data_IF_845513362386
#
_entry.id   IF_845513362386
#
_cell.length_a   1.000
_cell.length_b   1.000
_cell.length_c   1.000
_cell.angle_alpha   90.00
_cell.angle_beta   90.00
_cell.angle_gamma   90.00
#
_symmetry.space_group_name_H-M   'P 1'
#
loop_
_entity.id
_entity.type
_entity.pdbx_description
1 polymer ?
#
# COMPACT_ATOMS: atom_id res chain seq x y z
N UNK A 1 -15.64 16.58 2.66
CA UNK A 1 -17.34 17.05 1.99
C UNK A 1 -18.53 17.30 2.31
N UNK A 2 -18.82 17.33 3.40
CA UNK A 2 -20.29 18.02 3.76
C UNK A 2 -20.65 19.32 3.69
N UNK A 3 -19.39 19.88 3.50
CA UNK A 3 -19.70 21.50 3.46
C UNK A 3 -19.03 22.22 1.76
N UNK A 4 -18.17 21.54 1.00
CA UNK A 4 -17.68 22.42 0.09
C UNK A 4 -18.81 21.81 -0.88
N UNK A 5 -19.41 20.71 -1.21
CA UNK A 5 -20.24 20.70 -2.72
C UNK A 5 -21.72 21.71 -2.59
N UNK A 6 -22.30 22.33 -1.42
CA UNK A 6 -23.55 23.36 -1.06
C UNK A 6 -22.88 24.28 -1.05
N UNK A 7 -21.59 24.42 -0.93
CA UNK A 7 -21.03 26.18 -1.24
C UNK A 7 -20.55 26.16 -2.45
N UNK A 8 -20.40 25.03 -3.52
CA UNK A 8 -19.75 25.35 -4.82
C UNK A 8 -21.35 25.02 -5.83
N UNK A 9 -22.66 24.92 -5.48
CA UNK A 9 -23.59 24.33 -5.59
C UNK A 9 -23.83 23.30 -6.77
N UNK A 10 -22.85 22.25 -6.27
CA UNK A 10 -22.87 21.07 -6.44
C UNK A 10 -23.88 20.16 -6.08
N UNK A 11 -24.62 19.23 -6.51
CA UNK A 11 -25.79 18.28 -6.60
C UNK A 11 -24.46 17.28 -6.24
N UNK A 12 -24.88 16.34 -4.80
CA UNK A 12 -24.48 15.31 -4.98
C UNK A 12 -25.51 14.03 -5.50
N UNK A 13 -25.26 12.99 -5.82
CA UNK A 13 -26.40 11.87 -5.72
C UNK A 13 -24.84 10.63 -5.84
N UNK A 14 -25.61 9.84 -4.57
CA UNK A 14 -25.23 8.50 -4.21
C UNK A 14 -26.06 7.44 -5.11
N UNK A 15 -26.13 6.63 -5.86
CA UNK A 15 -26.82 5.50 -6.65
C UNK A 15 -27.09 4.25 -5.55
N UNK A 16 -25.69 3.93 -4.75
CA UNK A 16 -25.72 2.84 -4.25
C UNK A 16 -26.42 3.24 -2.70
N UNK A 17 -26.40 4.34 -1.93
CA UNK A 17 -26.76 4.74 -0.95
C UNK A 17 -28.20 5.52 -1.23
N UNK A 18 -29.42 5.71 -1.96
CA UNK A 18 -30.38 5.92 -2.66
C UNK A 18 -29.97 7.49 -1.76
N UNK A 19 -29.24 8.43 -2.25
CA UNK A 19 -29.06 9.97 -1.63
C UNK A 19 -28.94 10.97 -2.51
N UNK A 20 -29.68 11.61 -2.38
CA UNK A 20 -29.58 13.25 -3.44
C UNK A 20 -29.88 14.32 -2.45
N UNK A 21 -28.63 14.95 -2.53
CA UNK A 21 -28.67 16.21 -1.64
C UNK A 21 -29.60 17.06 -1.46
N UNK A 22 -30.39 17.23 -3.28
CA UNK A 22 -31.72 17.83 -3.26
C UNK A 22 -32.83 17.32 -2.80
N UNK A 23 -33.12 16.42 -2.83
CA UNK A 23 -34.26 15.74 -2.28
C UNK A 23 -34.42 15.16 -0.94
N UNK A 24 -33.22 15.03 -0.11
CA UNK A 24 -33.64 14.38 0.95
C UNK A 24 -32.77 15.43 1.90
N UNK A 25 -33.80 15.61 3.23
CA UNK A 25 -33.34 16.40 4.42
C UNK A 25 -31.79 15.24 4.63
N UNK A 26 -30.84 15.73 5.05
CA UNK A 26 -29.33 15.57 5.10
C UNK A 26 -29.66 14.33 6.25
N UNK A 27 -29.64 12.92 5.31
CA UNK A 27 -29.75 11.63 6.74
C UNK A 27 -28.51 11.82 7.73
N UNK A 28 -29.14 12.19 8.88
CA UNK A 28 -28.68 11.64 9.99
C UNK A 28 -27.07 10.82 10.21
N UNK A 29 -27.66 9.43 9.67
CA UNK A 29 -26.82 8.28 9.79
C UNK A 29 -25.58 8.29 8.68
N UNK A 30 -25.97 9.34 7.47
CA UNK A 30 -24.56 9.78 6.23
C UNK A 30 -23.27 9.82 7.39
N UNK A 31 -23.30 10.88 7.99
CA UNK A 31 -21.78 10.90 8.56
C UNK A 31 -21.17 9.53 9.42
N UNK A 32 -22.11 8.84 10.49
CA UNK A 32 -21.88 7.65 11.16
C UNK A 32 -21.64 6.65 9.61
N UNK A 33 -22.81 6.15 8.58
CA UNK A 33 -22.37 5.20 7.50
C UNK A 33 -20.78 5.86 7.35
N UNK A 34 -20.27 7.30 7.05
CA UNK A 34 -19.03 7.47 6.39
C UNK A 34 -17.82 7.17 7.44
N UNK A 35 -17.68 7.48 9.15
CA UNK A 35 -16.84 6.93 9.97
C UNK A 35 -16.87 5.46 9.93
N UNK A 36 -17.74 4.43 9.79
CA UNK A 36 -17.94 3.11 9.47
C UNK A 36 -17.13 2.70 8.54
N UNK A 37 -17.01 3.05 7.42
CA UNK A 37 -16.58 2.73 6.45
C UNK A 37 -14.87 3.23 6.76
N UNK A 38 -14.95 4.39 6.89
CA UNK A 38 -13.33 5.01 7.38
C UNK A 38 -12.45 3.23 8.49
N UNK A 39 -13.00 3.43 9.40
CA UNK A 39 -12.65 2.87 10.36
C UNK A 39 -11.92 1.10 9.88
N UNK A 40 -13.15 1.08 8.75
CA UNK A 40 -13.07 -0.16 8.19
C UNK A 40 -11.61 -0.62 7.34
N UNK A 41 -11.32 0.68 6.51
CA UNK A 41 -10.32 0.87 5.29
C UNK A 41 -8.97 0.91 6.72
N UNK A 42 -9.17 1.93 7.64
CA UNK A 42 -8.32 1.70 8.76
C UNK A 42 -7.63 0.60 9.11
N UNK A 43 -8.80 -0.46 9.92
CA UNK A 43 -8.47 -1.78 10.41
C UNK A 43 -7.93 -2.55 9.56
N UNK A 44 -8.11 -2.65 7.96
CA UNK A 44 -7.45 -3.50 7.08
C UNK A 44 -6.03 -2.70 6.87
N UNK A 45 -6.07 -1.23 6.43
CA UNK A 45 -4.50 -1.22 6.71
C UNK A 45 -3.49 -1.15 7.84
N UNK A 46 -3.95 -1.30 8.72
CA UNK A 46 -3.34 -1.40 10.34
C UNK A 46 -3.19 -2.57 10.33
N UNK A 47 -3.83 -4.04 9.82
CA UNK A 47 -3.67 -5.46 9.29
C UNK A 47 -2.77 -5.52 8.35
N UNK A 48 -2.38 -4.40 7.26
CA UNK A 48 -1.68 -5.23 6.19
C UNK A 48 -0.03 -4.92 6.51
N UNK A 49 0.08 -3.74 7.17
CA UNK A 49 1.21 -2.64 7.92
C UNK A 49 1.83 -3.67 8.88
N UNK A 50 0.91 -4.30 9.74
CA UNK A 50 1.20 -5.38 10.82
C UNK A 50 1.85 -6.84 10.42
N UNK A 51 1.26 -7.05 9.34
CA UNK A 51 1.87 -8.13 8.45
C UNK A 51 3.29 -8.06 7.93
N UNK A 52 3.28 -6.79 7.50
CA UNK A 52 4.53 -6.29 6.52
C UNK A 52 5.65 -6.28 7.89
N UNK A 53 5.27 -5.61 8.91
CA UNK A 53 6.65 -5.49 9.42
C UNK A 53 6.35 -6.74 10.49
N UNK A 54 6.09 -7.62 10.83
CA UNK A 54 6.11 -8.95 11.60
C UNK A 54 6.86 -10.04 10.51
N UNK A 55 6.91 -9.55 9.06
CA UNK A 55 7.72 -10.26 8.05
C UNK A 55 9.45 -9.81 7.81
N UNK A 56 9.27 -8.21 8.36
CA UNK A 56 10.86 -7.49 8.33
C UNK A 56 11.06 -8.05 9.49
N UNK A 57 10.43 -8.20 10.68
CA UNK A 57 11.69 -8.22 11.89
C UNK A 57 11.93 -9.94 12.00
N UNK A 58 10.94 -11.14 11.42
CA UNK A 58 11.75 -12.13 10.45
C UNK A 58 12.41 -12.29 9.93
N UNK A 59 13.48 -11.31 9.00
CA UNK A 59 13.96 -10.90 7.75
C UNK A 59 13.69 -11.50 6.57
N UNK A 60 12.41 -11.83 6.55
CA UNK A 60 11.79 -11.69 5.28
C UNK A 60 12.12 -10.92 3.82
N UNK A 61 12.04 -11.22 3.28
CA UNK A 61 12.32 -10.39 2.19
C UNK A 61 10.73 -9.94 1.40
N UNK A 62 10.28 -8.76 1.46
CA UNK A 62 8.92 -8.68 0.79
C UNK A 62 8.78 -7.78 0.00
N UNK A 63 9.48 -7.31 -0.70
CA UNK A 63 10.10 -6.71 -2.03
C UNK A 63 9.19 -7.54 -3.25
N UNK A 64 8.89 -6.73 -4.31
CA UNK A 64 8.11 -7.10 -5.39
C UNK A 64 10.00 -7.28 -6.57
N UNK A 65 10.57 -6.58 -6.22
CA UNK A 65 11.33 -6.76 -7.48
C UNK A 65 12.84 -6.69 -6.08
N UNK A 66 14.04 -7.76 -6.94
CA UNK A 66 15.25 -8.01 -5.52
C UNK A 66 16.22 -7.24 -6.04
N UNK A 67 17.53 -6.88 -5.35
CA UNK A 67 18.01 -5.68 -5.76
C UNK A 67 19.36 -7.12 -6.44
N UNK A 68 20.09 -6.10 -7.74
CA UNK A 68 20.76 -6.77 -8.81
C UNK A 68 22.25 -7.64 -8.16
N UNK A 69 22.15 -8.72 -7.88
CA UNK A 69 22.86 -9.30 -7.83
C UNK A 69 22.50 -10.35 -7.21
N UNK A 70 21.11 -10.63 -6.74
CA UNK A 70 20.50 -11.11 -5.88
C UNK A 70 18.97 -11.46 -6.83
N UNK A 71 18.64 -12.98 -6.37
CA UNK A 71 17.74 -13.91 -6.94
C UNK A 71 16.74 -13.71 -5.72
N UNK A 72 15.23 -14.20 -6.36
CA UNK A 72 14.36 -14.94 -5.20
C UNK A 72 14.95 -16.35 -5.53
N UNK A 73 14.91 -17.42 -3.96
CA UNK A 73 15.26 -18.32 -3.51
C UNK A 73 13.96 -19.19 -4.46
N UNK A 74 14.11 -20.27 -4.85
CA UNK A 74 13.63 -21.16 -6.01
C UNK A 74 12.45 -21.80 -4.92
N UNK A 75 13.17 -21.89 -3.30
CA UNK A 75 12.26 -22.70 -2.18
C UNK A 75 11.24 -21.97 -1.67
N UNK A 76 11.94 -20.72 -1.66
CA UNK A 76 10.78 -19.82 -0.88
C UNK A 76 11.42 -18.17 -1.28
N UNK A 77 10.09 -17.58 -1.92
CA UNK A 77 10.52 -16.08 -2.18
C UNK A 77 10.49 -15.53 -1.40
N UNK A 78 10.16 -15.17 0.04
CA UNK A 78 10.74 -14.48 0.72
C UNK A 78 11.91 -14.04 1.16
N UNK A 79 12.70 -15.23 1.06
CA UNK A 79 14.62 -15.27 0.79
C UNK A 79 15.01 -15.05 -0.77
N UNK A 80 16.15 -14.31 -0.17
CA UNK A 80 16.79 -13.61 -1.08
C UNK A 80 18.09 -14.59 -1.61
N UNK A 81 18.79 -15.12 -2.61
CA UNK A 81 19.78 -15.84 -2.98
C UNK A 81 20.75 -15.23 -3.76
N UNK A 82 22.27 -15.45 -3.71
CA UNK A 82 22.65 -14.74 -4.85
C UNK A 82 23.14 -15.31 -6.00
N UNK A 83 22.72 -14.10 -6.69
CA UNK A 83 22.68 -14.58 -8.30
C UNK A 83 23.85 -14.71 -8.56
N UNK A 84 24.48 -15.37 -9.31
CA UNK A 84 26.36 -15.50 -9.26
C UNK A 84 26.93 -14.54 -10.40
N UNK A 85 26.03 -14.65 -11.50
CA UNK A 85 26.23 -13.55 -12.83
C UNK A 85 26.57 -12.44 -12.30
N UNK A 86 25.41 -11.84 -11.81
CA UNK A 86 25.03 -10.56 -11.17
C UNK A 86 26.19 -10.32 -10.36
N UNK A 87 26.58 -10.82 -9.43
CA UNK A 87 27.48 -10.89 -7.96
C UNK A 87 28.38 -10.42 -8.66
N UNK A 88 29.00 -11.24 -9.70
CA UNK A 88 30.28 -10.83 -9.94
C UNK A 88 30.23 -9.78 -10.99
N UNK A 89 29.43 -9.63 -11.58
CA UNK A 89 29.39 -7.82 -11.49
C UNK A 89 29.08 -6.81 -10.93
N UNK A 90 28.69 -7.13 -9.77
CA UNK A 90 28.44 -6.02 -8.73
C UNK A 90 30.26 -6.28 -7.78
N UNK A 91 30.55 -7.27 -7.62
CA UNK A 91 31.69 -7.20 -7.01
C UNK A 91 33.30 -6.86 -7.80
N UNK A 92 33.33 -7.30 -9.22
CA UNK A 92 33.84 -5.98 -10.51
C UNK A 92 34.03 -4.76 -10.27
N UNK A 93 33.10 -3.93 -10.25
CA UNK A 93 32.67 -2.39 -10.24
C UNK A 93 33.16 -2.00 -9.19
N UNK A 94 32.76 -2.92 -7.64
CA UNK A 94 33.70 -1.97 -6.63
C UNK A 94 34.98 -2.61 -6.30
N UNK A 95 35.60 -3.38 -6.90
CA UNK A 95 36.95 -4.09 -7.11
C UNK A 95 37.45 -2.66 -7.79
N UNK A 96 36.95 -2.07 -8.73
CA UNK A 96 37.67 -1.13 -9.62
C UNK A 96 37.45 -0.15 -8.95
N UNK A 97 36.36 0.29 -8.41
CA UNK A 97 36.23 1.46 -7.88
C UNK A 97 37.26 2.02 -6.63
N UNK A 98 37.53 0.57 -5.87
CA UNK A 98 39.04 0.04 -4.57
C UNK A 98 39.94 0.75 -5.55
N UNK A 99 40.40 0.79 -6.79
CA UNK A 99 41.58 0.69 -7.05
C UNK A 99 42.16 1.98 -7.79
N UNK A 100 41.25 2.71 -7.67
CA UNK A 100 41.21 4.03 -8.62
C UNK A 100 40.41 4.66 -9.79
#
# INVERSE_FOLDING_TARGET
MERIFPELNVRFISVTDNIDSMKQAYDMLLPIKNIFNEQYARDISNKVQATVKSKQKAGEFIGAFTSYGYKKSPANKNKLVIDEYASEVVKRVFTMYAQG
#
